data_IF_648900702862
#
_entry.id   IF_648900702862
#
_cell.length_a   1.000
_cell.length_b   1.000
_cell.length_c   1.000
_cell.angle_alpha   90.00
_cell.angle_beta   90.00
_cell.angle_gamma   90.00
#
_symmetry.space_group_name_H-M   'P 1'
#
loop_
_entity.id
_entity.type
_entity.pdbx_description
1 polymer ?
#
# COMPACT_ATOMS: atom_id res chain seq x y z
N UNK A 1 -3.75 -6.12 -15.82
CA UNK A 1 -2.33 -5.38 -15.83
C UNK A 1 -2.54 -3.93 -15.20
N UNK A 2 -2.33 -3.23 -14.16
CA UNK A 2 -1.82 -1.89 -13.97
C UNK A 2 -1.63 -1.22 -14.57
N UNK A 3 -2.20 0.02 -14.83
CA UNK A 3 -1.97 1.21 -15.97
C UNK A 3 -1.26 1.95 -15.03
N UNK A 4 0.17 2.50 -15.63
CA UNK A 4 0.23 3.56 -15.01
C UNK A 4 0.23 5.01 -16.06
N UNK A 5 -0.11 6.37 -15.50
CA UNK A 5 -0.24 7.35 -16.56
C UNK A 5 1.04 7.71 -17.50
N UNK A 6 1.18 7.99 -18.30
CA UNK A 6 2.17 8.72 -19.20
C UNK A 6 3.17 9.96 -18.30
N UNK A 7 4.47 9.46 -18.15
CA UNK A 7 5.14 9.73 -17.38
C UNK A 7 5.43 10.51 -16.00
N UNK A 8 4.19 9.19 -15.43
CA UNK A 8 4.39 9.05 -13.82
C UNK A 8 5.75 8.12 -13.28
N UNK A 9 6.26 8.25 -12.66
CA UNK A 9 7.30 7.74 -11.99
C UNK A 9 7.14 7.36 -10.57
N UNK A 10 7.75 5.93 -10.44
CA UNK A 10 7.95 5.12 -9.16
C UNK A 10 8.95 5.72 -8.45
N UNK A 11 8.30 6.35 -7.19
CA UNK A 11 9.53 7.07 -5.88
C UNK A 11 9.96 6.00 -5.36
N UNK A 12 8.92 5.19 -4.76
CA UNK A 12 9.12 3.91 -3.83
C UNK A 12 8.37 2.94 -3.89
N UNK A 13 8.50 1.28 -3.52
CA UNK A 13 7.66 0.32 -3.59
C UNK A 13 8.36 -0.50 -2.31
N UNK A 14 7.26 -1.17 -1.61
CA UNK A 14 7.35 -2.13 -0.97
C UNK A 14 6.36 -3.23 -1.28
N UNK A 15 7.00 -4.59 -0.80
CA UNK A 15 6.23 -5.99 -0.78
C UNK A 15 5.30 -5.75 0.49
N UNK A 16 3.55 -5.74 -0.57
CA UNK A 16 2.83 -5.36 0.13
C UNK A 16 1.71 -7.03 0.24
N UNK A 17 0.73 -7.10 1.02
CA UNK A 17 -0.79 -7.63 0.85
C UNK A 17 -1.66 -6.86 1.24
N UNK A 18 -2.71 -6.64 0.08
CA UNK A 18 -4.09 -6.08 0.71
C UNK A 18 -4.81 -7.23 1.13
N UNK A 19 -5.71 -6.98 2.34
CA UNK A 19 -7.13 -8.00 2.94
C UNK A 19 -8.03 -7.89 2.28
N UNK A 20 -8.50 -9.00 1.68
CA UNK A 20 -9.33 -9.08 0.68
C UNK A 20 -10.66 -10.20 1.74
N UNK A 21 -11.49 -9.67 1.65
CA UNK A 21 -13.05 -10.35 2.28
C UNK A 21 -13.22 -9.92 3.49
N UNK A 22 -15.00 -10.65 4.01
CA UNK A 22 -15.04 -9.97 5.40
C UNK A 22 -14.31 -10.42 6.95
N UNK A 23 -13.38 -10.95 6.70
CA UNK A 23 -12.65 -11.28 7.97
C UNK A 23 -11.07 -11.00 7.56
N UNK A 24 -10.51 -10.53 7.04
CA UNK A 24 -8.66 -10.36 6.95
C UNK A 24 -8.02 -11.97 6.45
N UNK A 25 -8.87 -12.81 6.51
CA UNK A 25 -8.52 -14.11 6.08
C UNK A 25 -7.75 -14.80 4.58
N UNK A 26 -8.18 -13.73 3.81
CA UNK A 26 -7.50 -13.77 2.44
C UNK A 26 -6.97 -12.78 2.08
N UNK A 27 -5.57 -12.81 1.64
CA UNK A 27 -4.41 -11.61 1.59
C UNK A 27 -4.56 -12.02 -0.47
N UNK A 28 -4.11 -11.00 -0.68
CA UNK A 28 -3.72 -10.77 -2.35
C UNK A 28 -2.47 -9.88 -2.25
N UNK A 29 -1.52 -10.79 -2.02
CA UNK A 29 -0.11 -10.72 -2.09
C UNK A 29 0.26 -9.79 -3.55
N UNK A 30 1.33 -8.52 -3.01
CA UNK A 30 1.58 -7.91 -4.29
C UNK A 30 2.84 -6.42 -4.34
N UNK A 31 2.83 -5.42 -4.83
CA UNK A 31 3.35 -4.78 -4.50
C UNK A 31 2.64 -3.13 -4.11
N UNK A 32 2.96 -2.32 -2.80
CA UNK A 32 2.65 -1.20 -2.71
C UNK A 32 3.80 -0.17 -3.27
N UNK A 33 3.06 0.75 -4.65
CA UNK A 33 4.10 1.42 -5.41
C UNK A 33 3.68 2.78 -4.90
N UNK A 34 4.89 3.83 -4.31
CA UNK A 34 4.29 5.61 -4.33
C UNK A 34 4.76 5.85 -5.57
N UNK A 35 3.78 6.70 -6.34
CA UNK A 35 4.66 7.65 -7.27
C UNK A 35 4.25 8.75 -7.62
N UNK A 36 4.63 9.94 -8.34
CA UNK A 36 4.62 11.46 -8.18
C UNK A 36 3.02 11.56 -7.99
N UNK A 37 2.44 10.90 -8.44
CA UNK A 37 0.54 11.33 -8.40
C UNK A 37 0.24 10.56 -7.71
N UNK A 38 0.09 8.66 -7.17
CA UNK A 38 -0.71 8.51 -6.35
C UNK A 38 0.11 6.67 -5.68
N UNK A 39 -1.01 6.36 -5.27
CA UNK A 39 -0.58 5.02 -4.61
C UNK A 39 -0.88 4.02 -5.08
N UNK A 40 -0.25 3.48 -5.97
CA UNK A 40 -0.67 1.83 -6.60
C UNK A 40 -0.47 0.73 -5.84
N UNK A 41 -1.46 -0.26 -6.01
CA UNK A 41 -1.33 -1.50 -5.74
C UNK A 41 -0.95 -2.69 -6.68
N UNK A 42 -0.23 -3.17 -6.66
CA UNK A 42 0.16 -4.25 -7.68
C UNK A 42 -0.08 -5.58 -7.27
N UNK A 43 -1.10 -6.37 -7.92
CA UNK A 43 -0.75 -7.56 -7.40
C UNK A 43 -0.30 -8.90 -8.22
N UNK A 44 0.70 -9.54 -7.13
CA UNK A 44 1.90 -10.92 -7.95
C UNK A 44 0.87 -11.50 -9.59
N UNK A 45 -0.49 -11.54 -9.38
CA UNK A 45 -0.94 -13.05 -10.04
C UNK A 45 -2.38 -12.16 -10.62
N UNK A 46 -2.76 -10.73 -11.18
CA UNK A 46 -3.93 -10.29 -11.24
C UNK A 46 -4.99 -11.04 -11.89
N UNK A 47 -4.43 -11.84 -12.92
CA UNK A 47 -4.96 -13.07 -13.68
C UNK A 47 -5.91 -14.14 -13.07
N UNK A 48 -5.61 -14.42 -11.95
CA UNK A 48 -6.01 -15.50 -11.19
C UNK A 48 -7.00 -15.13 -10.01
N UNK A 49 -6.82 -13.87 -9.49
CA UNK A 49 -7.72 -13.17 -8.78
C UNK A 49 -8.96 -12.25 -9.10
N UNK A 50 -8.81 -12.34 -10.07
CA UNK A 50 -9.75 -11.20 -11.29
C UNK A 50 -9.59 -9.96 -11.17
N UNK A 51 -8.30 -9.69 -10.44
CA UNK A 51 -8.62 -8.19 -9.45
C UNK A 51 -7.01 -6.96 -10.06
N UNK A 52 -7.52 -6.22 -10.67
CA UNK A 52 -6.30 -5.34 -11.86
C UNK A 52 -5.22 -5.09 -10.82
N UNK A 53 -6.11 -4.65 -9.73
CA UNK A 53 -5.12 -3.66 -8.66
C UNK A 53 -5.87 -2.65 -7.98
N UNK A 54 -5.32 -1.60 -7.55
CA UNK A 54 -5.69 -0.20 -6.72
C UNK A 54 -4.98 1.07 -7.01
N UNK A 55 -5.48 2.10 -6.80
CA UNK A 55 -4.97 3.03 -7.29
C UNK A 55 -5.56 4.07 -6.06
N UNK A 56 -4.89 4.86 -5.82
CA UNK A 56 -5.64 6.02 -4.55
C UNK A 56 -4.56 7.01 -5.11
N UNK A 57 -5.61 8.21 -5.67
CA UNK A 57 -4.61 9.34 -5.21
C UNK A 57 -4.16 10.09 -4.14
N UNK A 58 -3.37 11.33 -3.85
CA UNK A 58 -2.25 11.98 -3.05
C UNK A 58 -3.60 12.15 -2.70
N UNK A 59 -4.61 13.59 -3.18
CA UNK A 59 -5.69 13.82 -2.67
C UNK A 59 -6.85 13.18 -1.78
N UNK A 60 -7.01 11.42 -2.05
CA UNK A 60 -7.43 10.85 -1.48
C UNK A 60 -7.20 10.15 -0.12
N UNK A 61 -6.11 10.11 0.16
CA UNK A 61 -4.91 10.03 1.21
C UNK A 61 -5.22 11.21 2.11
N UNK A 62 -5.21 11.26 3.50
CA UNK A 62 -5.64 12.09 4.51
C UNK A 62 -4.17 11.80 5.06
N UNK A 63 -3.45 10.58 5.27
CA UNK A 63 -2.12 10.15 6.24
C UNK A 63 -2.00 8.66 6.12
N UNK A 64 -0.71 8.19 6.47
CA UNK A 64 -0.60 6.85 6.29
C UNK A 64 -0.39 6.62 7.73
N UNK A 65 -0.64 6.15 8.79
CA UNK A 65 -0.19 4.77 9.54
C UNK A 65 0.24 3.76 10.24
N UNK A 66 0.75 3.69 10.55
CA UNK A 66 1.50 2.71 11.16
C UNK A 66 0.62 1.73 12.43
N UNK A 67 -0.19 0.53 12.21
CA UNK A 67 -1.06 -0.04 13.14
C UNK A 67 -0.53 -1.52 13.21
N UNK A 68 -0.47 -2.03 14.50
CA UNK A 68 0.77 -3.19 14.89
C UNK A 68 1.90 -3.47 13.66
N UNK A 69 2.18 -4.52 13.74
CA UNK A 69 3.34 -4.68 13.37
C UNK A 69 3.69 -4.76 12.21
N UNK A 70 2.93 -5.22 11.25
CA UNK A 70 2.92 -5.00 9.37
C UNK A 70 1.86 -4.34 8.66
N UNK A 71 0.75 -3.66 9.98
CA UNK A 71 -0.11 -3.40 8.88
C UNK A 71 -0.10 -1.56 8.87
N UNK A 72 0.21 -1.05 7.83
CA UNK A 72 0.04 -0.05 7.11
C UNK A 72 -1.14 0.65 6.88
N UNK A 73 -2.15 1.41 7.45
CA UNK A 73 -3.34 2.03 7.59
C UNK A 73 -3.12 3.39 6.34
N UNK A 74 -3.75 3.49 5.56
CA UNK A 74 -4.12 4.66 4.57
C UNK A 74 -5.10 5.19 5.17
N UNK A 75 -5.54 6.49 6.06
CA UNK A 75 -6.97 7.39 6.29
C UNK A 75 -7.32 7.54 5.01
N UNK A 76 -8.35 7.61 4.39
CA UNK A 76 -9.04 8.29 3.54
C UNK A 76 -9.94 9.55 4.45
N UNK A 77 -10.14 10.62 3.30
CA UNK A 77 -11.34 11.71 3.37
C UNK A 77 -12.38 11.37 4.53
N UNK A 78 -13.34 10.89 3.97
CA UNK A 78 -14.71 10.78 4.36
C UNK A 78 -14.71 10.02 5.31
N UNK A 79 -13.47 9.66 6.62
CA UNK A 79 -13.87 8.76 7.68
C UNK A 79 -13.84 6.93 7.44
N UNK A 80 -13.21 7.00 5.64
CA UNK A 80 -12.27 5.74 5.13
C UNK A 80 -11.57 5.50 5.56
N UNK A 81 -10.59 3.91 5.57
CA UNK A 81 -9.34 3.83 5.59
C UNK A 81 -9.19 2.62 4.03
N UNK A 82 -7.95 2.63 3.94
CA UNK A 82 -7.50 1.10 2.99
C UNK A 82 -6.34 0.43 3.96
N UNK A 83 -6.21 -0.41 4.38
CA UNK A 83 -5.30 -1.43 5.15
C UNK A 83 -4.16 -2.80 4.14
N UNK A 84 -3.02 -2.31 4.02
CA UNK A 84 -2.20 -3.09 3.65
C UNK A 84 -1.33 -3.55 4.44
N UNK A 85 -1.10 -5.01 3.88
CA UNK A 85 0.20 -5.66 4.83
C UNK A 85 1.55 -5.45 4.71
N UNK A 86 2.31 -4.48 5.02
CA UNK A 86 3.52 -4.45 4.34
C UNK A 86 5.30 -4.96 5.27
N UNK A 87 5.41 -6.32 4.22
CA UNK A 87 6.41 -6.94 4.72
C UNK A 87 7.93 -6.78 4.30
N UNK A 88 8.84 -7.33 4.96
CA UNK A 88 10.20 -6.69 4.75
C UNK A 88 10.70 -7.52 3.01
N UNK A 89 10.12 -8.80 3.20
CA UNK A 89 9.96 -9.64 1.78
C UNK A 89 9.35 -10.27 1.10
N UNK A 90 9.02 -10.86 0.47
CA UNK A 90 8.30 -11.56 -0.20
C UNK A 90 8.14 -13.21 0.35
N UNK A 91 9.16 -13.70 1.06
CA UNK A 91 8.79 -14.83 2.01
C UNK A 91 8.91 -14.37 3.51
N UNK A 92 8.49 -13.08 3.91
CA UNK A 92 8.28 -12.89 4.90
C UNK A 92 7.31 -13.62 5.58
N UNK A 93 6.31 -14.29 6.50
CA UNK A 93 5.40 -14.47 7.17
C UNK A 93 4.38 -13.60 7.76
N UNK A 94 3.26 -13.38 7.56
CA UNK A 94 2.21 -12.11 7.62
C UNK A 94 1.96 -12.23 9.02
N UNK A 95 2.35 -13.16 9.75
CA UNK A 95 2.76 -13.37 11.84
C UNK A 95 4.22 -13.01 11.86
N UNK A 96 4.45 -12.41 11.08
CA UNK A 96 6.12 -11.97 11.50
C UNK A 96 5.96 -10.72 12.64
N UNK A 97 6.00 -10.43 13.42
CA UNK A 97 5.58 -9.41 14.17
C UNK A 97 7.11 -8.60 14.68
N UNK A 98 8.32 -9.31 14.28
CA UNK A 98 9.49 -8.91 14.77
C UNK A 98 10.71 -7.68 13.69
N UNK A 99 9.32 -7.54 12.61
CA UNK A 99 10.45 -6.68 11.35
C UNK A 99 9.21 -5.64 10.94
N UNK A 100 9.32 -5.02 11.51
CA UNK A 100 8.05 -3.26 11.39
C UNK A 100 9.15 -2.38 10.26
N UNK A 101 9.96 -2.07 10.17
CA UNK A 101 10.97 -1.14 9.20
C UNK A 101 10.68 -1.21 8.21
N UNK A 102 9.99 -2.07 7.34
CA UNK A 102 9.69 -1.55 6.21
C UNK A 102 8.39 -0.98 6.03
N UNK A 103 7.24 -1.22 7.18
CA UNK A 103 6.03 -0.68 7.29
C UNK A 103 6.16 0.60 7.70
N UNK A 104 7.74 0.79 8.95
CA UNK A 104 7.50 2.10 9.37
C UNK A 104 8.31 3.13 8.54
N UNK A 105 8.78 2.54 7.42
CA UNK A 105 9.63 3.35 6.20
C UNK A 105 8.49 3.78 5.30
N UNK A 106 7.53 2.41 5.05
CA UNK A 106 6.57 3.43 3.78
C UNK A 106 5.53 4.41 4.86
N UNK A 107 5.26 4.48 6.05
CA UNK A 107 4.09 5.49 6.43
C UNK A 107 4.94 6.41 6.47
N UNK A 108 6.18 6.99 6.59
CA UNK A 108 7.07 7.97 6.48
C UNK A 108 6.89 8.65 4.97
N UNK A 109 7.54 7.82 4.53
CA UNK A 109 7.91 8.08 2.47
C UNK A 109 6.12 8.47 2.48
N UNK A 110 5.24 7.60 2.38
CA UNK A 110 3.87 8.43 1.83
C UNK A 110 3.21 9.12 2.76
N UNK A 111 3.53 10.05 3.68
CA UNK A 111 3.38 11.50 4.86
C UNK A 111 4.23 12.17 4.15
N UNK A 112 5.36 12.16 3.50
CA UNK A 112 6.27 13.28 3.24
C UNK A 112 5.50 13.47 1.34
N UNK A 113 5.58 12.58 0.94
CA UNK A 113 4.94 12.73 -0.23
C UNK A 113 3.33 13.27 -0.66
N UNK A 114 2.50 12.98 0.84
CA UNK A 114 1.21 13.14 0.56
C UNK A 114 1.34 15.54 1.10
N UNK A 115 2.62 15.35 1.92
CA UNK A 115 3.11 16.69 2.67
C UNK A 115 3.06 17.64 1.13
N UNK A 116 3.67 17.21 0.29
CA UNK A 116 4.59 17.79 -0.54
C UNK A 116 3.44 18.23 -1.75
N UNK A 117 1.90 16.89 -1.82
CA UNK A 117 1.27 17.48 -2.90
C UNK A 117 0.21 18.54 -2.53
N UNK A 118 0.59 18.25 -1.41
CA UNK A 118 -0.88 19.24 -0.83
C UNK A 118 -0.47 20.72 -0.46
N UNK A 119 0.82 21.30 -0.52
CA UNK A 119 1.37 22.62 -0.90
C UNK A 119 1.62 22.57 -2.17
#
# INVERSE_FOLDING_TARGET
>A
MTRFHEGETVLESWVAALPIGSRDLSLLGGDLLLTDRRLVFCPLMPALFGFAGAALAHGEVRRAQAVGPLRLRLVKGAGGHRDYLVAASRWSRVWDTGNTAARDHAAVRINEALSRAAG
#
